data_IF_655358576591
#
_entry.id   IF_655358576591
#
_cell.length_a   1.000
_cell.length_b   1.000
_cell.length_c   1.000
_cell.angle_alpha   90.00
_cell.angle_beta   90.00
_cell.angle_gamma   90.00
#
_symmetry.space_group_name_H-M   'P 1'
#
loop_
_entity.id
_entity.type
_entity.pdbx_description
1 polymer ?
#
# COMPACT_ATOMS: atom_id res chain seq x y z
N UNK A 1 11.54 9.11 -15.85
CA UNK A 1 10.49 8.81 -17.00
C UNK A 1 9.83 9.47 -17.91
N UNK A 2 9.77 9.30 -18.98
CA UNK A 2 9.06 10.10 -20.12
C UNK A 2 7.97 10.63 -19.83
N UNK A 3 7.02 11.57 -19.61
CA UNK A 3 5.96 11.92 -19.30
C UNK A 3 5.26 11.95 -20.95
N UNK A 4 5.36 11.59 -21.75
CA UNK A 4 4.92 11.64 -23.28
C UNK A 4 4.20 10.20 -23.58
N UNK A 5 2.85 11.13 -23.55
CA UNK A 5 1.88 9.59 -24.22
C UNK A 5 1.75 10.12 -25.55
N UNK A 6 2.87 9.93 -26.54
CA UNK A 6 2.48 10.73 -28.02
C UNK A 6 2.84 12.28 -27.82
N UNK A 7 2.59 13.08 -28.39
CA UNK A 7 2.86 14.79 -27.96
C UNK A 7 2.55 14.90 -26.69
N UNK A 8 1.50 14.58 -25.93
CA UNK A 8 1.10 14.73 -24.63
C UNK A 8 1.84 14.62 -23.38
N UNK A 9 2.80 15.91 -22.90
CA UNK A 9 3.14 15.76 -21.70
C UNK A 9 2.15 15.45 -20.34
N UNK A 10 2.12 14.21 -20.40
CA UNK A 10 1.21 14.58 -18.93
C UNK A 10 1.53 14.39 -17.81
N UNK A 11 1.15 16.03 -17.46
CA UNK A 11 1.32 15.58 -15.92
C UNK A 11 0.99 14.92 -14.81
N UNK A 12 2.28 14.99 -13.66
CA UNK A 12 1.84 13.73 -12.70
C UNK A 12 0.41 14.09 -11.80
N UNK A 13 -0.22 15.29 -12.24
CA UNK A 13 -1.78 15.44 -11.74
C UNK A 13 -2.98 14.35 -12.10
N UNK A 14 -2.31 14.10 -13.55
CA UNK A 14 -3.32 13.04 -14.16
C UNK A 14 -3.30 11.75 -13.43
N UNK A 15 -2.14 11.07 -13.10
CA UNK A 15 -1.88 9.68 -12.27
C UNK A 15 -2.78 10.06 -10.90
N UNK A 16 -2.41 11.09 -10.42
CA UNK A 16 -3.19 11.31 -9.25
C UNK A 16 -4.44 11.32 -9.04
N UNK A 17 -4.95 12.54 -10.21
CA UNK A 17 -6.48 12.47 -9.98
C UNK A 17 -7.08 10.75 -10.94
N UNK A 18 -6.35 10.14 -11.42
CA UNK A 18 -6.67 8.91 -12.28
C UNK A 18 -6.75 7.83 -10.77
N UNK A 19 -5.80 8.24 -9.72
CA UNK A 19 -5.88 7.12 -8.74
C UNK A 19 -6.83 7.17 -7.25
N UNK A 20 -6.98 9.10 -7.34
CA UNK A 20 -7.66 8.98 -6.59
C UNK A 20 -9.14 8.63 -6.26
N UNK A 21 -9.79 8.92 -8.29
CA UNK A 21 -11.01 8.32 -8.57
C UNK A 21 -10.58 6.71 -8.64
N UNK A 22 -9.74 6.11 -8.78
CA UNK A 22 -9.82 4.40 -8.85
C UNK A 22 -10.23 4.05 -7.31
N UNK A 23 -9.30 4.66 -6.23
CA UNK A 23 -9.03 4.59 -4.68
C UNK A 23 -11.12 4.81 -4.50
N UNK A 24 -11.55 6.11 -4.65
CA UNK A 24 -12.79 6.18 -4.39
C UNK A 24 -14.12 5.44 -4.67
N UNK A 25 -13.70 4.99 -5.98
CA UNK A 25 -14.32 3.90 -6.99
C UNK A 25 -14.71 2.46 -6.15
N UNK A 26 -13.04 1.81 -5.97
CA UNK A 26 -12.76 0.85 -4.98
C UNK A 26 -13.95 0.84 -3.96
N UNK A 27 -12.89 1.68 -3.33
CA UNK A 27 -13.79 1.59 -1.93
C UNK A 27 -15.04 1.43 -1.95
N UNK A 28 -15.77 2.38 -2.59
CA UNK A 28 -17.57 2.26 -2.62
C UNK A 28 -18.19 0.75 -3.32
N UNK A 29 -17.67 0.27 -3.92
CA UNK A 29 -17.50 -0.86 -4.53
C UNK A 29 -17.52 -2.17 -3.43
N UNK A 30 -16.21 -1.95 -2.56
CA UNK A 30 -16.00 -2.99 -1.78
C UNK A 30 -17.37 -2.67 -0.52
N UNK A 31 -17.27 -1.10 -0.23
CA UNK A 31 -18.40 -0.90 1.32
C UNK A 31 -20.28 -1.56 0.27
N UNK A 32 -20.57 -1.54 -0.97
CA UNK A 32 -21.89 -1.89 -1.10
C UNK A 32 -21.71 -2.72 -1.05
N UNK A 33 -20.69 -4.26 -1.66
CA UNK A 33 -20.35 -5.50 -1.09
C UNK A 33 -20.71 -6.07 -0.36
N UNK A 34 -19.99 -5.34 0.56
CA UNK A 34 -19.70 -6.38 2.23
C UNK A 34 -20.64 -5.53 2.76
N UNK A 35 -21.62 -4.27 2.41
CA UNK A 35 -23.26 -4.09 3.53
C UNK A 35 -24.58 -5.32 2.95
N UNK A 36 -24.11 -5.53 1.44
CA UNK A 36 -25.01 -6.58 0.79
C UNK A 36 -24.86 -8.05 1.70
N UNK A 37 -23.67 -8.38 1.68
CA UNK A 37 -23.20 -9.57 2.31
C UNK A 37 -23.14 -9.51 4.07
N UNK A 38 -23.06 -8.25 4.26
CA UNK A 38 -23.62 -7.82 5.99
C UNK A 38 -25.10 -8.33 6.37
N UNK A 39 -26.26 -7.76 5.24
CA UNK A 39 -27.52 -7.88 5.40
C UNK A 39 -28.22 -9.25 5.58
N UNK A 40 -27.44 -9.87 3.98
CA UNK A 40 -27.62 -11.50 3.73
C UNK A 40 -27.20 -12.44 4.64
N UNK A 41 -26.12 -12.46 5.67
CA UNK A 41 -25.49 -13.66 6.17
C UNK A 41 -25.64 -13.04 7.89
N UNK A 42 -26.34 -12.06 7.91
CA UNK A 42 -26.59 -11.62 9.66
C UNK A 42 -24.55 -11.60 10.48
N UNK A 43 -23.88 -10.99 9.47
CA UNK A 43 -22.27 -11.51 9.79
C UNK A 43 -21.95 -9.88 10.61
N UNK A 44 -20.87 -10.28 11.39
CA UNK A 44 -20.68 -9.24 12.88
C UNK A 44 -19.92 -7.97 11.60
N UNK A 45 -20.23 -6.74 11.72
CA UNK A 45 -19.66 -5.72 11.15
C UNK A 45 -18.23 -5.39 11.42
N UNK A 46 -17.51 -6.12 12.44
CA UNK A 46 -16.30 -6.29 12.88
C UNK A 46 -15.94 -6.97 12.29
N UNK A 47 -16.15 -8.44 11.84
CA UNK A 47 -15.33 -9.50 11.61
C UNK A 47 -15.06 -9.11 10.17
N UNK A 48 -16.01 -8.70 10.10
CA UNK A 48 -16.19 -8.13 7.72
C UNK A 48 -14.88 -7.00 7.56
N UNK A 49 -14.74 -5.90 8.78
CA UNK A 49 -13.55 -5.07 8.62
C UNK A 49 -12.41 -5.50 9.09
N UNK A 50 -12.02 -7.05 9.73
CA UNK A 50 -11.12 -7.30 10.12
C UNK A 50 -10.29 -8.21 8.90
N UNK A 51 -11.48 -8.79 8.12
CA UNK A 51 -10.98 -9.63 6.86
C UNK A 51 -10.39 -8.81 5.83
N UNK A 52 -11.61 -7.47 5.79
CA UNK A 52 -10.98 -6.74 5.19
C UNK A 52 -9.81 -5.67 4.73
N UNK A 53 -9.39 -5.58 6.28
CA UNK A 53 -8.06 -5.28 6.10
C UNK A 53 -6.94 -6.30 6.13
N UNK A 54 -7.13 -7.81 6.26
CA UNK A 54 -6.09 -8.51 5.89
C UNK A 54 -6.26 -8.50 4.46
N UNK A 55 -7.17 -8.80 3.95
CA UNK A 55 -7.15 -8.62 2.54
C UNK A 55 -6.42 -7.36 1.57
N UNK A 56 -6.64 -6.04 2.37
CA UNK A 56 -5.87 -4.90 1.72
C UNK A 56 -4.59 -5.33 1.70
N UNK A 57 -4.40 -5.65 3.00
CA UNK A 57 -2.65 -6.32 3.56
C UNK A 57 -1.93 -7.42 1.71
N UNK A 58 -2.68 -7.86 1.70
CA UNK A 58 -2.54 -9.08 0.27
C UNK A 58 -1.87 -8.06 -1.10
N UNK A 59 -3.07 -7.33 -1.19
CA UNK A 59 -2.97 -6.06 -2.23
C UNK A 59 -1.39 -5.26 -1.97
N UNK A 60 -1.57 -4.95 -0.68
CA UNK A 60 -0.38 -3.98 -0.18
C UNK A 60 1.23 -5.11 -1.34
N UNK A 61 1.33 -6.42 -0.69
CA UNK A 61 2.56 -6.79 -1.16
C UNK A 61 2.11 -6.86 -2.29
N UNK A 62 1.31 -7.59 -3.00
CA UNK A 62 1.46 -7.35 -4.99
C UNK A 62 1.91 -6.26 -5.19
N UNK A 63 1.23 -4.78 -4.68
CA UNK A 63 1.70 -3.89 -5.01
C UNK A 63 3.08 -3.82 -5.14
N UNK A 64 3.51 -3.90 -3.96
CA UNK A 64 5.25 -4.18 -3.92
C UNK A 64 5.72 -5.16 -5.32
N UNK A 65 5.50 -6.29 -5.21
CA UNK A 65 5.63 -6.97 -5.97
C UNK A 65 6.31 -6.39 -7.71
N UNK A 66 4.38 -5.98 -8.23
CA UNK A 66 4.53 -4.95 -9.46
C UNK A 66 5.64 -3.80 -9.71
N UNK A 67 5.60 -3.43 -8.25
CA UNK A 67 6.62 -2.21 -8.59
C UNK A 67 8.06 -3.00 -8.76
N UNK A 68 8.27 -3.63 -7.82
CA UNK A 68 9.42 -4.45 -8.34
C UNK A 68 9.83 -4.85 -9.65
N UNK A 69 8.91 -5.68 -10.45
CA UNK A 69 8.56 -6.13 -11.52
C UNK A 69 9.20 -4.89 -12.39
N UNK A 70 8.03 -3.87 -12.35
CA UNK A 70 8.29 -3.05 -13.23
C UNK A 70 9.92 -1.89 -13.18
N UNK A 71 10.65 -1.91 -11.78
CA UNK A 71 11.94 -1.20 -11.74
C UNK A 71 13.12 -2.57 -12.58
N UNK A 72 12.84 -3.91 -12.15
CA UNK A 72 13.89 -4.55 -12.28
C UNK A 72 13.68 -4.68 -14.49
N UNK A 73 12.27 -4.73 -14.97
CA UNK A 73 11.96 -4.42 -16.69
C UNK A 73 12.71 -2.76 -16.74
N UNK A 74 13.09 -1.65 -15.61
CA UNK A 74 13.39 -0.49 -16.34
C UNK A 74 15.12 -0.19 -15.88
N UNK A 75 15.53 -1.24 -15.34
CA UNK A 75 17.27 -1.74 -15.38
C UNK A 75 17.83 -2.27 -16.03
N UNK A 76 16.83 -3.58 -17.03
CA UNK A 76 17.21 -4.50 -17.44
C UNK A 76 17.38 -3.32 -19.24
N UNK A 77 16.29 -2.66 -19.56
CA UNK A 77 16.27 -2.01 -20.48
C UNK A 77 17.59 -0.75 -20.53
N UNK A 78 17.65 -0.03 -19.46
CA UNK A 78 19.13 0.50 -19.17
C UNK A 78 20.27 -0.43 -19.58
N UNK A 79 20.85 -1.71 -19.07
CA UNK A 79 21.69 -2.22 -19.30
C UNK A 79 21.95 -2.78 -21.05
N UNK A 80 20.79 -2.83 -21.72
CA UNK A 80 21.00 -2.95 -23.20
C UNK A 80 21.03 -2.18 -23.78
N UNK A 81 21.24 -0.47 -23.18
CA UNK A 81 21.47 0.59 -24.09
C UNK A 81 22.83 0.91 -23.98
N UNK A 82 23.75 0.62 -25.09
CA UNK A 82 24.69 1.05 -25.15
C UNK A 82 24.94 2.93 -24.93
N UNK A 83 25.38 3.34 -24.06
CA UNK A 83 25.81 4.75 -23.57
C UNK A 83 25.53 6.06 -24.61
N UNK A 84 24.44 6.11 -25.90
CA UNK A 84 24.93 7.41 -26.43
C UNK A 84 23.33 7.54 -27.31
N UNK A 85 22.28 6.83 -26.49
CA UNK A 85 20.89 6.71 -26.84
C UNK A 85 19.95 7.21 -25.72
N UNK A 86 19.91 8.51 -25.92
CA UNK A 86 19.71 9.25 -24.53
C UNK A 86 18.17 9.35 -24.07
N UNK A 87 17.18 8.48 -24.26
CA UNK A 87 16.00 8.77 -24.21
C UNK A 87 15.20 6.99 -24.16
N UNK A 88 15.69 6.67 -22.60
CA UNK A 88 14.56 6.09 -22.09
C UNK A 88 13.29 5.87 -22.38
N UNK A 89 12.73 5.69 -22.98
CA UNK A 89 11.04 6.22 -23.11
C UNK A 89 10.33 4.76 -22.91
N UNK A 90 10.14 4.87 -21.36
CA UNK A 90 9.52 3.44 -20.71
C UNK A 90 7.95 4.35 -20.46
N UNK A 91 7.20 3.07 -22.08
CA UNK A 91 5.60 3.68 -21.53
C UNK A 91 5.03 3.83 -19.89
N UNK A 92 4.52 5.24 -19.94
CA UNK A 92 4.05 5.22 -18.36
C UNK A 92 2.93 4.33 -17.99
N UNK A 93 2.21 3.48 -19.11
CA UNK A 93 1.15 2.41 -18.83
C UNK A 93 1.53 1.33 -18.08
N UNK A 94 2.81 1.37 -17.82
CA UNK A 94 3.90 0.12 -17.06
C UNK A 94 3.46 0.34 -15.52
N UNK A 95 3.35 1.93 -15.01
CA UNK A 95 2.69 1.92 -13.51
C UNK A 95 1.43 1.89 -13.76
N UNK A 96 0.26 1.27 -14.35
CA UNK A 96 -1.00 1.05 -13.75
C UNK A 96 -1.10 0.15 -13.26
N UNK A 97 -0.12 -1.33 -13.19
CA UNK A 97 -0.79 -2.06 -12.13
C UNK A 97 -0.38 -1.75 -10.82
N UNK A 98 0.53 -0.78 -10.65
CA UNK A 98 1.29 -0.71 -9.00
C UNK A 98 -0.08 -0.12 -8.60
N UNK A 99 -0.24 1.42 -9.55
CA UNK A 99 -1.23 2.27 -8.89
C UNK A 99 -2.63 1.39 -8.65
N UNK A 100 -3.13 0.22 -9.53
CA UNK A 100 -4.28 0.00 -8.98
C UNK A 100 -4.80 -1.10 -8.10
N UNK A 101 -2.90 -1.80 -7.67
CA UNK A 101 -3.00 -2.75 -6.24
C UNK A 101 -2.65 -1.40 -5.02
N UNK A 102 -2.25 -0.47 -5.30
CA UNK A 102 -2.03 0.60 -4.07
C UNK A 102 -3.29 1.34 -3.76
N UNK A 103 -4.40 1.58 -4.68
CA UNK A 103 -5.48 1.97 -4.82
C UNK A 103 -6.69 1.04 -4.01
N UNK A 104 -6.25 0.06 -4.26
CA UNK A 104 -7.76 -1.24 -3.98
C UNK A 104 -6.68 -1.66 -2.40
N UNK A 105 -5.83 -1.24 -2.29
CA UNK A 105 -5.00 -1.26 -0.79
C UNK A 105 -5.72 0.17 0.30
N UNK A 106 -5.90 1.12 0.10
CA UNK A 106 -6.24 2.41 0.39
C UNK A 106 -7.63 2.32 0.78
N UNK A 107 -8.25 2.10 -0.60
CA UNK A 107 -10.10 2.11 -0.85
C UNK A 107 -10.39 0.86 0.07
N UNK A 108 -9.78 -0.54 -0.02
CA UNK A 108 -10.66 -1.36 1.11
C UNK A 108 -10.19 -1.07 2.50
N UNK A 109 -8.92 -0.56 3.13
CA UNK A 109 -8.39 -0.20 4.22
C UNK A 109 -9.24 0.81 4.75
N UNK A 110 -9.61 1.81 4.17
CA UNK A 110 -10.40 3.26 4.60
C UNK A 110 -11.88 2.40 4.93
N UNK A 111 -12.47 1.83 3.90
CA UNK A 111 -13.66 1.49 4.82
C UNK A 111 -13.99 0.15 5.55
N UNK A 112 -12.68 -0.54 5.70
CA UNK A 112 -12.66 -1.35 6.71
C UNK A 112 -12.49 -1.31 8.33
N UNK A 113 -11.75 0.05 8.17
CA UNK A 113 -12.07 0.82 9.38
C UNK A 113 -13.39 1.80 9.50
N UNK A 114 -14.11 2.45 8.58
CA UNK A 114 -15.02 2.43 8.74
C UNK A 114 -16.12 1.53 9.21
N UNK A 115 -16.03 0.01 8.50
CA UNK A 115 -17.06 -0.91 8.74
C UNK A 115 -16.59 -1.44 10.69
N UNK A 116 -15.58 -1.07 10.42
CA UNK A 116 -15.12 -1.71 12.33
C UNK A 116 -15.94 -1.05 13.12
N UNK A 117 -16.08 0.50 12.90
CA UNK A 117 -16.72 1.09 13.94
C UNK A 117 -18.13 1.32 13.48
N UNK A 118 -18.54 0.88 12.92
CA UNK A 118 -20.06 1.24 12.33
C UNK A 118 -21.30 0.62 13.38
N UNK A 119 -20.51 -0.04 14.25
CA UNK A 119 -21.85 -0.91 15.00
C UNK A 119 -22.25 0.19 16.14
N UNK A 120 -22.30 0.86 16.54
CA UNK A 120 -23.10 1.68 17.48
C UNK A 120 -23.89 2.83 17.06
N UNK A 121 -25.42 2.25 16.68
CA UNK A 121 -26.18 3.15 16.25
C UNK A 121 -26.48 4.94 16.84
N UNK A 122 -25.44 5.16 17.77
CA UNK A 122 -25.30 6.34 18.46
C UNK A 122 -23.34 6.11 18.57
N UNK A 123 -22.82 6.78 17.81
CA UNK A 123 -21.33 6.93 18.30
C UNK A 123 -21.33 7.63 19.66
N UNK A 124 -20.69 6.33 20.68
CA UNK A 124 -19.76 6.57 21.90
C UNK A 124 -19.01 8.00 21.91
N UNK A 125 -19.02 8.23 22.97
CA UNK A 125 -17.24 9.81 22.74
C UNK A 125 -16.33 8.85 22.82
N UNK A 126 -15.93 7.60 23.16
CA UNK A 126 -15.16 6.65 22.91
C UNK A 126 -14.69 6.31 21.91
N UNK A 127 -15.94 6.05 20.51
CA UNK A 127 -15.41 5.43 19.65
C UNK A 127 -15.25 6.45 18.72
N UNK A 128 -15.59 7.40 18.64
CA UNK A 128 -15.32 8.85 18.06
C UNK A 128 -13.70 9.03 18.15
N UNK A 129 -13.24 9.26 19.49
CA UNK A 129 -12.10 9.32 20.06
C UNK A 129 -11.28 8.00 19.38
N UNK A 130 -11.41 7.03 19.48
CA UNK A 130 -10.72 5.38 18.29
C UNK A 130 -10.62 6.02 17.41
N UNK A 131 -11.62 6.38 16.39
CA UNK A 131 -11.56 6.50 15.12
C UNK A 131 -10.67 7.75 15.09
N UNK A 132 -10.79 8.66 15.13
CA UNK A 132 -9.57 9.65 15.43
C UNK A 132 -8.07 9.43 16.01
N UNK A 133 -8.08 8.74 16.40
CA UNK A 133 -6.69 8.06 16.84
C UNK A 133 -6.04 7.00 15.77
N UNK A 134 -7.11 6.46 15.08
CA UNK A 134 -6.81 5.26 13.65
C UNK A 134 -6.50 6.25 12.81
N UNK A 135 -7.11 7.54 12.46
CA UNK A 135 -6.77 8.06 11.24
C UNK A 135 -5.34 8.74 12.05
N UNK A 136 -5.02 9.19 13.28
CA UNK A 136 -3.69 9.53 13.89
C UNK A 136 -2.57 8.52 13.51
N UNK A 137 -3.03 7.24 13.55
CA UNK A 137 -1.58 6.41 13.45
C UNK A 137 -1.42 6.27 11.62
N UNK A 138 -2.42 6.15 11.42
CA UNK A 138 -2.27 6.23 9.76
C UNK A 138 -1.64 7.41 9.15
N UNK A 139 -1.54 8.40 9.34
CA UNK A 139 -0.68 9.93 9.37
C UNK A 139 0.35 9.19 9.64
N UNK A 140 0.95 8.99 11.15
CA UNK A 140 2.13 8.70 11.58
C UNK A 140 2.68 7.67 10.33
N UNK A 141 2.23 6.11 9.93
CA UNK A 141 2.72 5.67 8.83
C UNK A 141 2.90 6.13 7.97
N UNK A 142 2.62 7.00 6.90
CA UNK A 142 2.88 7.76 5.91
C UNK A 142 3.97 8.83 5.91
N UNK A 143 3.76 9.55 7.60
CA UNK A 143 5.19 10.25 7.85
C UNK A 143 6.51 9.13 7.86
N UNK A 144 6.14 7.95 8.67
CA UNK A 144 7.21 7.36 8.65
C UNK A 144 7.74 6.29 7.38
N UNK A 145 6.49 6.06 6.52
CA UNK A 145 7.12 5.84 5.40
C UNK A 145 8.40 6.72 4.35
N UNK A 146 8.44 7.76 4.56
CA UNK A 146 9.30 9.04 4.18
C UNK A 146 10.21 8.58 5.11
N UNK A 147 10.46 8.47 6.41
CA UNK A 147 11.50 8.18 6.78
C UNK A 147 12.30 6.95 6.57
N UNK A 148 11.58 6.06 6.20
CA UNK A 148 11.91 4.72 6.10
C UNK A 148 12.71 5.04 4.44
N UNK A 149 12.44 5.76 3.61
CA UNK A 149 13.25 5.73 2.33
C UNK A 149 14.56 7.02 2.71
N UNK A 150 14.50 7.87 3.98
CA UNK A 150 15.98 8.38 4.30
C UNK A 150 16.66 7.52 5.02
N UNK A 151 16.07 6.71 5.90
CA UNK A 151 16.66 5.74 6.48
C UNK A 151 17.73 4.31 5.21
N UNK A 152 17.27 3.92 4.65
CA UNK A 152 17.27 3.41 2.97
C UNK A 152 18.37 4.09 2.46
N UNK A 153 18.14 5.62 2.41
CA UNK A 153 18.97 5.62 1.68
C UNK A 153 20.27 5.43 2.59
N UNK A 154 20.51 6.07 4.18
CA UNK A 154 21.55 6.11 4.57
C UNK A 154 22.42 5.06 4.88
N UNK A 155 21.30 4.11 4.89
CA UNK A 155 21.46 2.56 4.85
C UNK A 155 22.21 2.15 4.14
N UNK A 156 21.91 2.82 2.90
CA UNK A 156 22.84 2.19 1.23
C UNK A 156 23.82 2.71 1.12
N UNK A 157 24.32 3.96 1.84
CA UNK A 157 25.76 4.91 1.46
C UNK A 157 26.24 3.84 2.50
N UNK A 158 26.33 3.66 3.83
CA UNK A 158 26.69 2.96 4.59
C UNK A 158 27.51 1.61 3.86
N UNK A 159 26.31 0.35 3.47
CA UNK A 159 26.67 -0.96 3.36
C UNK A 159 27.32 -0.86 1.76
N UNK A 160 27.63 -0.05 0.79
CA UNK A 160 27.79 0.03 -0.50
C UNK A 160 28.49 0.83 -0.97
N UNK A 161 29.09 1.82 -0.08
CA UNK A 161 29.74 2.99 -0.71
C UNK A 161 29.08 4.21 -1.76
N UNK A 162 29.56 5.22 -1.72
CA UNK A 162 28.98 6.10 -2.84
C UNK A 162 28.70 5.45 -4.51
N UNK A 163 29.10 4.41 -4.97
CA UNK A 163 29.17 3.84 -6.04
C UNK A 163 27.56 2.43 -6.39
N UNK A 164 27.18 2.10 -4.98
CA UNK A 164 25.96 1.09 -5.16
C UNK A 164 25.10 1.74 -3.94
N UNK A 165 24.37 3.06 -3.76
CA UNK A 165 23.30 3.40 -3.34
C UNK A 165 22.16 3.15 -3.95
N UNK A 166 20.99 2.73 -3.13
CA UNK A 166 19.70 2.39 -3.99
C UNK A 166 19.24 3.57 -3.96
N UNK A 167 19.46 4.51 -4.15
CA UNK A 167 19.16 5.66 -4.17
C UNK A 167 19.68 6.76 -4.99
N UNK A 168 20.24 6.61 -6.02
CA UNK A 168 21.35 7.49 -6.85
C UNK A 168 20.77 8.66 -7.47
N UNK A 169 21.35 9.76 -8.12
CA UNK A 169 21.02 10.92 -8.48
C UNK A 169 20.43 10.82 -9.49
N UNK A 170 21.21 9.71 -10.52
CA UNK A 170 20.79 9.28 -11.74
C UNK A 170 19.72 8.04 -10.93
N UNK A 171 18.42 8.27 -11.39
CA UNK A 171 17.20 7.23 -11.11
C UNK A 171 17.54 5.99 -11.84
N UNK A 172 18.18 6.32 -12.90
CA UNK A 172 18.54 4.87 -14.23
C UNK A 172 19.96 4.08 -13.54
N UNK A 173 20.60 4.55 -12.37
CA UNK A 173 21.30 3.69 -11.97
C UNK A 173 21.06 3.20 -10.36
N UNK A 174 20.42 3.78 -10.23
CA UNK A 174 18.79 3.45 -8.80
C UNK A 174 18.69 1.92 -8.59
N UNK A 175 18.94 1.32 -7.53
CA UNK A 175 18.32 -0.20 -7.22
C UNK A 175 17.36 -0.03 -6.46
N UNK A 176 15.77 0.61 -7.08
CA UNK A 176 14.86 0.39 -6.06
C UNK A 176 14.05 -0.51 -6.17
N UNK A 177 14.72 -1.40 -6.92
CA UNK A 177 13.86 -3.37 -6.94
C UNK A 177 14.01 -3.74 -5.60
N UNK A 178 15.44 -3.29 -5.08
CA UNK A 178 15.94 -3.48 -3.76
C UNK A 178 14.79 -2.92 -2.40
N UNK A 179 14.84 -1.88 -2.32
CA UNK A 179 13.51 -0.84 -1.52
C UNK A 179 12.19 -1.59 -1.18
N UNK A 180 11.84 -2.16 -2.83
CA UNK A 180 10.57 -2.64 -2.81
C UNK A 180 10.73 -4.04 -2.15
N UNK A 181 11.44 -4.52 -2.66
CA UNK A 181 11.72 -6.29 -1.62
C UNK A 181 12.02 -5.82 -0.31
N UNK A 182 12.52 -4.93 0.63
CA UNK A 182 12.21 -4.44 1.81
C UNK A 182 11.40 -4.60 2.21
N UNK A 183 10.32 -3.55 1.42
CA UNK A 183 9.08 -3.56 2.50
C UNK A 183 8.14 -4.22 1.61
N UNK A 184 8.39 -4.91 0.51
CA UNK A 184 7.37 -6.83 0.86
C UNK A 184 7.61 -7.31 1.65
N UNK A 185 8.77 -7.60 2.36
CA UNK A 185 9.38 -7.75 3.71
C UNK A 185 8.39 -7.34 4.64
N UNK A 186 8.49 -5.84 5.07
CA UNK A 186 8.33 -5.47 5.99
C UNK A 186 6.46 -5.70 6.28
N UNK A 187 5.70 -5.40 4.80
CA UNK A 187 4.47 -5.46 4.88
C UNK A 187 3.94 -7.07 5.00
N UNK A 188 4.43 -8.11 4.57
CA UNK A 188 4.56 -9.82 5.24
C UNK A 188 4.66 -9.50 6.60
N UNK A 189 5.80 -9.70 6.97
CA UNK A 189 5.78 -9.29 8.60
C UNK A 189 5.04 -8.97 9.18
N UNK A 190 4.38 -7.58 9.09
CA UNK A 190 3.02 -6.89 9.59
C UNK A 190 1.60 -7.96 9.52
N UNK A 191 1.52 -8.29 7.78
CA UNK A 191 0.57 -9.46 8.09
C UNK A 191 0.30 -11.04 9.29
N UNK A 192 1.73 -11.09 9.26
CA UNK A 192 2.02 -12.20 9.94
C UNK A 192 1.71 -11.77 11.93
N UNK A 193 2.10 -10.75 12.25
CA UNK A 193 1.76 -10.35 13.17
C UNK A 193 0.29 -9.77 13.33
N UNK A 194 -0.18 -9.34 12.69
CA UNK A 194 -1.49 -8.68 12.53
C UNK A 194 -2.11 -10.39 13.18
N UNK A 195 -2.25 -11.37 12.21
CA UNK A 195 -2.89 -12.61 12.38
C UNK A 195 -2.60 -13.64 13.96
N UNK A 196 -1.15 -13.35 14.26
CA UNK A 196 -0.92 -13.63 15.46
C UNK A 196 -1.73 -12.88 16.67
N UNK A 197 -1.80 -11.48 16.25
CA UNK A 197 -2.80 -10.97 17.64
C UNK A 197 -4.16 -11.21 17.75
N UNK A 198 -4.63 -11.67 16.10
CA UNK A 198 -6.05 -12.35 16.02
C UNK A 198 -5.98 -13.47 16.27
N UNK A 199 -5.27 -14.41 16.48
CA UNK A 199 -5.33 -15.48 17.39
C UNK A 199 -5.15 -15.19 18.64
N UNK A 200 -3.83 -14.22 19.17
CA UNK A 200 -4.06 -14.25 20.69
C UNK A 200 -5.42 -13.71 21.44
N UNK A 201 -6.27 -12.89 20.90
CA UNK A 201 -7.43 -12.08 21.18
C UNK A 201 -8.79 -12.69 21.15
N UNK A 202 -8.25 -13.83 19.87
CA UNK A 202 -9.62 -15.14 20.09
C UNK A 202 -9.98 -15.71 21.01
N UNK A 203 -8.16 -16.55 21.65
CA UNK A 203 -7.53 -17.61 22.24
C UNK A 203 -8.16 -16.90 23.64
N UNK A 204 -7.99 -15.60 24.07
CA UNK A 204 -8.06 -15.05 25.18
C UNK A 204 -9.11 -14.42 25.33
N UNK A 205 -10.27 -14.85 24.47
CA UNK A 205 -12.09 -14.43 24.44
C UNK A 205 -12.79 -15.59 25.10
N UNK A 206 -12.14 -17.06 24.38
CA UNK A 206 -12.39 -17.94 24.71
C UNK A 206 -12.12 -18.44 26.26
N UNK A 207 -11.04 -18.12 26.57
CA UNK A 207 -10.80 -18.79 27.63
C UNK A 207 -11.17 -17.54 29.19
N UNK A 208 -11.49 -16.60 28.48
CA UNK A 208 -12.52 -15.64 29.55
C UNK A 208 -13.80 -15.77 29.35
N UNK A 209 -14.60 -16.62 28.54
CA UNK A 209 -15.92 -17.30 28.53
C UNK A 209 -15.96 -18.18 28.97
N UNK A 210 -14.99 -19.23 29.52
CA UNK A 210 -14.93 -20.72 30.64
C UNK A 210 -14.55 -20.38 31.96
N UNK A 211 -14.13 -18.86 32.50
CA UNK A 211 -14.28 -18.44 33.78
C UNK A 211 -15.19 -17.67 34.02
#
# INVERSE_FOLDING_TARGET
MDNSVGHLKVHPVVFQLWYDLSEELIGELYWKIMQKLLKRNNVSSKYVGCVGLVVSMIFSILCCIAAANVDRRRLNKVSDLTVDDDLISMSMFWLVPQYFFLASFDGISDKSIDLFFKNHEDPTSSDRIMRVFCLLIVGFGKISSNLLVFVAQKVSEMVGGTRSSWFQEDINQSRLDKYYWVLAALTLANLVYYNILYYCTSFRAEVRALD
#
